data_IF_127256448693
#
_entry.id   IF_127256448693
#
_cell.length_a   1.000
_cell.length_b   1.000
_cell.length_c   1.000
_cell.angle_alpha   90.00
_cell.angle_beta   90.00
_cell.angle_gamma   90.00
#
_symmetry.space_group_name_H-M   'P 1'
#
loop_
_entity.id
_entity.type
_entity.pdbx_description
1 polymer ?
#
# COMPACT_ATOMS: atom_id res chain seq x y z
N UNK A 1 11.30 6.84 1.23
CA UNK A 1 10.54 7.66 1.50
C UNK A 1 9.15 7.59 2.76
N UNK A 2 8.86 6.96 3.26
CA UNK A 2 7.99 6.43 4.13
C UNK A 2 8.70 6.35 5.66
N UNK A 3 9.86 5.97 5.92
CA UNK A 3 10.89 6.08 6.97
C UNK A 3 11.21 7.57 6.82
N UNK A 4 10.95 8.30 6.22
CA UNK A 4 12.21 9.85 5.97
C UNK A 4 10.27 10.40 6.49
N UNK A 5 9.96 10.11 6.63
CA UNK A 5 8.14 10.90 6.83
C UNK A 5 8.18 10.47 8.52
N UNK A 6 8.55 9.08 8.79
CA UNK A 6 8.24 8.84 10.16
C UNK A 6 9.65 9.51 11.06
N UNK A 7 10.56 9.63 10.45
CA UNK A 7 11.61 10.65 11.53
C UNK A 7 11.38 11.47 11.28
N UNK A 8 10.68 12.59 10.37
CA UNK A 8 10.42 14.09 10.84
C UNK A 8 9.23 14.14 10.31
N UNK A 9 8.04 13.76 11.30
CA UNK A 9 6.63 14.06 11.39
C UNK A 9 6.59 15.85 11.29
N UNK A 10 5.45 15.63 10.40
CA UNK A 10 4.96 17.71 9.91
C UNK A 10 5.58 18.34 9.40
N UNK A 11 6.36 17.74 8.42
CA UNK A 11 7.41 18.26 7.85
C UNK A 11 7.05 18.52 6.39
N UNK A 12 7.11 20.01 5.55
CA UNK A 12 6.65 20.60 4.72
C UNK A 12 7.06 19.59 3.43
N UNK A 13 6.13 20.02 2.11
CA UNK A 13 6.36 19.23 0.89
C UNK A 13 7.57 20.11 0.67
N UNK A 14 8.21 21.05 0.56
CA UNK A 14 8.99 21.62 -0.35
C UNK A 14 10.39 21.26 0.77
N UNK A 15 10.46 20.85 1.98
CA UNK A 15 11.38 20.27 2.47
C UNK A 15 11.62 19.05 2.46
N UNK A 16 10.51 18.19 2.20
CA UNK A 16 10.95 16.75 2.15
C UNK A 16 11.23 16.40 0.88
N UNK A 17 10.71 17.15 -0.09
CA UNK A 17 11.35 16.76 -1.55
C UNK A 17 12.85 17.31 -1.54
N UNK A 18 13.57 18.73 -1.30
CA UNK A 18 14.86 18.72 -1.27
C UNK A 18 15.69 17.86 -0.17
N UNK A 19 15.41 17.21 0.38
CA UNK A 19 15.56 16.49 1.59
C UNK A 19 16.13 15.27 0.62
N UNK A 20 14.77 14.33 -0.10
CA UNK A 20 14.76 13.28 -0.79
C UNK A 20 15.26 13.94 -1.81
N UNK A 21 15.85 14.64 -2.35
CA UNK A 21 16.39 15.03 -4.18
C UNK A 21 15.42 14.98 -4.94
N UNK A 22 14.05 15.39 -4.80
CA UNK A 22 13.19 14.85 -6.08
C UNK A 22 12.49 16.36 -6.22
N UNK A 23 11.38 16.58 -7.22
CA UNK A 23 10.59 17.22 -7.19
C UNK A 23 9.54 17.62 -6.16
N UNK A 24 9.04 18.75 -5.63
CA UNK A 24 7.40 18.68 -5.37
C UNK A 24 6.45 17.79 -6.07
N UNK A 25 6.01 17.97 -7.40
CA UNK A 25 5.29 16.98 -8.15
C UNK A 25 5.67 15.93 -7.84
N UNK A 26 6.87 15.73 -7.96
CA UNK A 26 7.51 13.53 -7.84
C UNK A 26 7.17 13.25 -6.60
N UNK A 27 6.99 13.86 -5.61
CA UNK A 27 6.84 13.61 -4.36
C UNK A 27 5.37 13.89 -4.20
N UNK A 28 4.48 14.26 -4.42
CA UNK A 28 3.04 14.30 -4.79
C UNK A 28 2.34 12.82 -5.37
N UNK A 29 3.21 12.55 -6.55
CA UNK A 29 3.00 11.27 -7.33
C UNK A 29 3.22 10.16 -6.57
N UNK A 30 4.36 10.42 -5.75
CA UNK A 30 5.16 9.10 -5.27
C UNK A 30 3.97 8.71 -3.66
N UNK A 31 3.52 9.64 -3.08
CA UNK A 31 2.54 9.96 -2.12
C UNK A 31 1.44 9.56 -2.48
N UNK A 32 0.94 9.90 -3.75
CA UNK A 32 -0.51 9.08 -3.91
C UNK A 32 0.27 7.42 -4.72
N UNK A 33 0.77 7.17 -5.06
CA UNK A 33 1.57 5.58 -5.20
C UNK A 33 1.26 4.80 -4.13
N UNK A 34 1.43 5.16 -2.86
CA UNK A 34 1.60 4.89 -1.77
C UNK A 34 0.82 4.67 -1.13
N UNK A 35 -0.52 5.71 -1.15
CA UNK A 35 -1.75 5.09 -0.66
C UNK A 35 -2.37 3.69 -1.36
N UNK A 36 -1.94 3.13 -2.29
CA UNK A 36 -2.12 1.76 -2.92
C UNK A 36 -1.36 0.88 -2.27
N UNK A 37 -0.19 0.89 -1.69
CA UNK A 37 0.29 0.04 -1.11
C UNK A 37 0.12 -0.11 0.69
N UNK A 38 0.45 -1.77 0.33
CA UNK A 38 -0.20 -2.39 2.06
C UNK A 38 0.07 -3.07 2.28
N UNK A 39 -1.01 -3.84 3.01
CA UNK A 39 -0.77 -5.31 3.52
C UNK A 39 -1.99 -5.86 2.77
N UNK A 40 -1.57 -7.36 2.62
CA UNK A 40 -2.98 -7.95 1.70
C UNK A 40 -4.25 -7.83 2.54
N UNK A 41 -5.25 -8.02 1.41
CA UNK A 41 -6.45 -7.95 1.99
C UNK A 41 -7.37 -6.69 1.10
N UNK A 42 -6.53 -5.47 1.46
CA UNK A 42 -7.21 -4.26 1.00
C UNK A 42 -8.05 -3.43 1.53
N UNK A 43 -8.60 -4.32 2.99
CA UNK A 43 -9.43 -3.47 3.88
C UNK A 43 -8.61 -2.05 4.08
N UNK A 44 -9.91 -1.70 4.86
CA UNK A 44 -9.66 -0.59 5.93
C UNK A 44 -8.47 -0.21 6.72
N UNK A 45 -7.50 0.30 6.66
CA UNK A 45 -6.37 -0.07 7.55
C UNK A 45 -5.25 -0.89 7.29
N UNK A 46 -5.15 -1.63 5.80
CA UNK A 46 -4.43 -2.31 5.03
C UNK A 46 -3.30 -1.23 4.37
N UNK A 47 -3.95 0.00 4.05
CA UNK A 47 -3.06 0.44 2.93
C UNK A 47 -2.02 1.42 4.00
N UNK A 48 -0.67 2.00 3.86
CA UNK A 48 0.03 3.28 3.79
C UNK A 48 -0.54 4.57 3.99
N UNK A 49 -0.85 5.12 4.92
CA UNK A 49 -1.68 6.55 4.95
C UNK A 49 -1.49 7.59 5.85
N UNK A 50 -1.92 8.61 5.58
CA UNK A 50 -1.05 9.71 5.27
C UNK A 50 -2.20 10.58 6.08
N UNK A 51 -1.84 11.68 7.15
CA UNK A 51 -2.35 12.54 7.18
C UNK A 51 -1.82 14.17 6.97
N UNK A 52 -2.25 14.97 6.28
CA UNK A 52 -1.95 16.10 5.64
C UNK A 52 -2.94 17.67 6.31
N UNK A 53 -1.73 18.46 7.09
CA UNK A 53 -2.41 19.77 7.68
C UNK A 53 -1.30 20.72 6.84
N UNK A 54 -2.42 21.45 5.91
CA UNK A 54 -1.54 22.94 5.49
C UNK A 54 -0.72 22.29 4.20
N UNK A 55 0.54 22.63 4.34
CA UNK A 55 1.68 21.94 4.03
C UNK A 55 2.45 20.70 4.03
N UNK A 56 2.23 20.32 5.73
CA UNK A 56 2.64 19.25 6.32
C UNK A 56 2.21 17.97 5.91
N UNK A 57 2.70 17.01 6.18
CA UNK A 57 3.07 15.38 5.55
C UNK A 57 3.57 15.01 6.99
N UNK A 58 2.37 13.98 7.32
CA UNK A 58 2.57 12.90 8.96
C UNK A 58 2.25 11.54 8.11
N UNK A 59 2.92 10.87 8.44
CA UNK A 59 2.86 8.97 8.33
C UNK A 59 1.97 8.35 9.47
N UNK A 60 0.34 7.79 8.98
CA UNK A 60 -0.52 7.57 10.19
C UNK A 60 -0.36 6.23 10.40
N UNK A 61 0.10 5.60 8.92
CA UNK A 61 0.27 3.94 8.88
C UNK A 61 1.00 4.04 7.94
N UNK A 62 2.26 3.04 8.80
CA UNK A 62 3.19 2.50 7.47
C UNK A 62 2.93 1.69 6.83
N UNK A 63 2.11 0.34 7.05
CA UNK A 63 2.36 -0.75 6.63
C UNK A 63 3.27 -1.67 6.49
N UNK A 64 4.22 -1.47 8.26
CA UNK A 64 5.42 -2.27 7.81
C UNK A 64 6.61 -1.82 6.65
N UNK A 65 6.37 -1.11 6.12
CA UNK A 65 7.84 -0.38 5.67
C UNK A 65 8.51 0.44 6.16
N UNK A 66 8.63 0.12 7.26
CA UNK A 66 9.22 0.91 8.87
C UNK A 66 10.55 0.08 8.82
N UNK A 67 10.44 -1.12 8.49
CA UNK A 67 11.64 -1.62 9.10
C UNK A 67 12.33 -2.39 7.44
N UNK A 68 13.62 -2.73 7.71
CA UNK A 68 14.68 -3.46 6.85
C UNK A 68 13.63 -4.81 6.37
N UNK A 69 14.05 -5.05 4.83
CA UNK A 69 13.62 -6.65 4.06
C UNK A 69 14.02 -7.96 4.84
N UNK A 70 12.92 -8.11 5.15
CA UNK A 70 13.68 -9.82 6.03
C UNK A 70 13.06 -10.48 4.94
N UNK A 71 13.67 -11.21 4.24
CA UNK A 71 13.31 -12.92 3.17
C UNK A 71 13.69 -13.77 4.15
N UNK A 72 12.57 -14.96 4.08
CA UNK A 72 12.64 -16.36 4.56
C UNK A 72 13.79 -17.20 3.45
N UNK A 73 14.13 -17.71 3.76
CA UNK A 73 15.30 -18.71 3.01
C UNK A 73 14.18 -19.30 1.39
N UNK A 74 13.20 -19.88 2.31
CA UNK A 74 12.58 -20.04 0.46
C UNK A 74 12.01 -18.77 -0.22
N UNK A 75 11.78 -17.54 0.28
CA UNK A 75 11.25 -16.20 -0.47
C UNK A 75 12.62 -15.82 -0.99
N UNK A 76 13.54 -16.26 -0.66
CA UNK A 76 14.91 -15.17 -1.24
C UNK A 76 15.28 -16.66 -2.11
N UNK A 77 14.87 -17.82 -1.85
CA UNK A 77 14.93 -18.80 -3.17
C UNK A 77 14.61 -18.75 -4.48
N UNK A 78 12.64 -18.77 -4.24
CA UNK A 78 11.78 -18.33 -4.86
C UNK A 78 12.51 -16.98 -5.93
N UNK A 79 12.64 -15.64 -5.13
CA UNK A 79 12.89 -14.74 -5.77
C UNK A 79 13.99 -15.21 -6.64
N UNK A 80 15.19 -15.37 -6.27
CA UNK A 80 16.25 -15.75 -7.36
C UNK A 80 16.17 -16.30 -8.44
N UNK A 81 15.16 -17.96 -8.29
CA UNK A 81 14.93 -18.48 -9.73
C UNK A 81 14.01 -17.55 -10.44
N UNK A 82 13.09 -16.54 -10.04
CA UNK A 82 12.09 -16.22 -11.00
C UNK A 82 13.08 -14.85 -11.34
N UNK A 83 14.33 -14.21 -10.98
CA UNK A 83 14.53 -13.14 -11.30
C UNK A 83 15.92 -13.41 -12.46
N UNK A 84 16.28 -15.05 -12.65
CA UNK A 84 16.99 -15.91 -13.57
C UNK A 84 16.34 -16.15 -14.63
N UNK A 85 15.16 -16.56 -14.57
CA UNK A 85 13.84 -16.61 -15.32
C UNK A 85 13.46 -15.91 -16.02
N UNK A 86 13.72 -14.80 -15.41
CA UNK A 86 13.56 -13.29 -16.31
C UNK A 86 14.77 -12.45 -16.87
N UNK A 87 15.55 -12.81 -16.95
CA UNK A 87 16.97 -12.30 -17.11
C UNK A 87 17.61 -13.12 -18.41
N UNK A 88 16.68 -14.44 -18.51
CA UNK A 88 16.90 -15.22 -19.60
C UNK A 88 16.09 -14.78 -20.64
N UNK A 89 15.35 -14.14 -20.80
CA UNK A 89 14.47 -13.52 -22.06
C UNK A 89 14.37 -12.03 -22.49
N UNK A 90 15.14 -12.51 -23.54
CA UNK A 90 15.40 -11.26 -24.53
C UNK A 90 14.59 -10.31 -24.42
N UNK A 91 14.98 -8.71 -23.92
CA UNK A 91 13.82 -7.59 -23.93
C UNK A 91 12.68 -7.78 -23.45
N UNK A 92 13.12 -8.52 -22.17
CA UNK A 92 11.51 -8.52 -21.13
C UNK A 92 12.34 -7.78 -20.27
N UNK A 93 13.35 -7.76 -19.52
CA UNK A 93 14.07 -6.80 -18.43
C UNK A 93 15.39 -6.27 -18.93
N UNK A 94 15.69 -5.26 -18.07
CA UNK A 94 17.33 -5.00 -18.23
C UNK A 94 18.03 -5.87 -17.64
N UNK A 95 19.00 -6.33 -18.43
CA UNK A 95 20.10 -7.64 -17.73
C UNK A 95 21.06 -6.67 -16.62
N UNK A 96 21.17 -5.75 -16.84
CA UNK A 96 22.15 -5.19 -15.38
C UNK A 96 21.23 -4.81 -14.40
N UNK A 97 19.72 -4.47 -14.47
CA UNK A 97 18.93 -4.28 -13.34
C UNK A 97 18.91 -5.74 -12.71
N UNK A 98 18.56 -6.92 -13.63
CA UNK A 98 18.16 -7.91 -13.13
C UNK A 98 19.37 -8.63 -12.13
N UNK A 99 20.63 -8.50 -13.08
CA UNK A 99 21.55 -8.75 -11.72
C UNK A 99 22.10 -8.07 -10.84
N UNK A 100 21.79 -6.55 -10.84
CA UNK A 100 21.94 -6.01 -9.51
C UNK A 100 21.23 -6.54 -8.10
N UNK A 101 19.64 -6.85 -8.74
CA UNK A 101 18.93 -7.20 -8.05
C UNK A 101 19.37 -8.27 -7.05
N UNK A 102 19.43 -9.58 -8.42
CA UNK A 102 19.88 -10.45 -7.72
C UNK A 102 21.21 -10.67 -6.58
N UNK A 103 22.04 -9.74 -6.90
CA UNK A 103 23.18 -9.30 -6.01
C UNK A 103 22.61 -8.76 -4.70
N UNK A 104 21.55 -7.68 -5.16
CA UNK A 104 21.52 -7.17 -3.41
C UNK A 104 20.47 -8.86 -2.72
N UNK A 105 19.70 -9.42 -3.56
CA UNK A 105 18.75 -10.43 -2.50
C UNK A 105 19.98 -11.35 -2.12
N UNK A 106 21.00 -11.36 -2.63
CA UNK A 106 21.94 -12.92 -2.34
C UNK A 106 22.69 -11.83 -0.71
N UNK A 107 22.93 -10.77 -0.99
CA UNK A 107 23.59 -10.25 -0.02
C UNK A 107 22.43 -10.13 1.37
N UNK A 108 21.11 -9.73 1.35
CA UNK A 108 20.14 -10.00 2.25
C UNK A 108 19.78 -11.09 2.69
N UNK A 109 19.83 -12.24 2.57
CA UNK A 109 19.64 -13.13 2.62
C UNK A 109 20.77 -14.14 3.06
N UNK A 110 22.34 -13.53 3.01
CA UNK A 110 23.51 -13.25 3.67
C UNK A 110 23.50 -13.20 5.30
N UNK A 111 23.24 -11.93 5.01
CA UNK A 111 22.82 -11.10 6.54
C UNK A 111 22.04 -11.54 7.32
N UNK A 112 20.76 -11.87 7.05
CA UNK A 112 19.70 -12.94 7.73
C UNK A 112 20.09 -13.78 7.95
N UNK A 113 20.88 -14.67 7.61
CA UNK A 113 21.35 -16.27 8.02
C UNK A 113 22.17 -15.79 9.39
N UNK A 114 22.91 -15.06 9.26
CA UNK A 114 23.82 -14.30 10.69
C UNK A 114 23.15 -13.83 12.09
N UNK A 115 22.07 -13.24 11.55
CA UNK A 115 21.23 -12.68 12.30
C UNK A 115 20.10 -12.88 13.31
N UNK A 116 19.51 -14.36 13.35
CA UNK A 116 18.96 -14.74 13.53
C UNK A 116 18.51 -16.44 13.10
N UNK A 117 18.76 -17.26 14.04
CA UNK A 117 18.41 -18.78 13.36
C UNK A 117 16.48 -18.83 13.70
N UNK A 118 15.66 -18.36 12.45
CA UNK A 118 14.47 -18.37 12.90
C UNK A 118 13.87 -20.05 12.28
N UNK A 119 13.27 -20.62 13.47
CA UNK A 119 12.77 -21.79 13.32
C UNK A 119 11.61 -21.88 12.07
N UNK A 120 11.47 -22.96 11.57
CA UNK A 120 10.63 -23.15 10.30
C UNK A 120 9.23 -23.02 10.82
N UNK A 121 8.51 -21.92 10.25
CA UNK A 121 7.07 -22.20 10.77
C UNK A 121 6.47 -22.41 9.24
N UNK A 122 5.83 -23.85 9.63
CA UNK A 122 4.93 -24.69 8.21
C UNK A 122 3.44 -23.68 8.23
N UNK A 123 3.31 -23.17 7.42
CA UNK A 123 2.06 -22.59 6.89
C UNK A 123 0.44 -22.91 7.43
N UNK A 124 0.26 -22.76 8.36
CA UNK A 124 -0.90 -22.66 8.90
C UNK A 124 -2.32 -21.54 8.45
N UNK A 125 -3.06 -22.43 7.45
CA UNK A 125 -4.09 -21.58 6.89
C UNK A 125 -4.59 -20.33 8.23
N UNK A 126 -4.95 -18.73 7.25
CA UNK A 126 -4.93 -17.76 7.95
C UNK A 126 -5.83 -17.68 9.36
N UNK A 127 -5.70 -17.41 10.23
CA UNK A 127 -6.82 -17.34 11.33
C UNK A 127 -7.50 -16.41 11.27
N UNK A 128 -8.67 -17.12 11.07
CA UNK A 128 -9.70 -15.44 11.30
C UNK A 128 -9.87 -14.22 11.64
N UNK A 129 -10.14 -12.96 10.82
CA UNK A 129 -9.19 -12.09 11.50
C UNK A 129 -10.32 -11.80 12.78
N UNK A 130 -9.85 -11.52 13.84
CA UNK A 130 -10.00 -10.90 15.09
C UNK A 130 -10.73 -9.65 14.63
N UNK A 131 -12.13 -9.18 15.00
CA UNK A 131 -12.41 -7.71 14.33
C UNK A 131 -11.59 -6.72 15.53
N UNK A 132 -10.90 -6.11 14.83
CA UNK A 132 -10.33 -4.96 15.31
C UNK A 132 -11.45 -3.75 15.38
N UNK A 133 -10.90 -3.11 16.73
CA UNK A 133 -11.87 -1.96 17.19
C UNK A 133 -11.93 -1.04 15.94
N UNK A 134 -13.27 -0.67 15.40
CA UNK A 134 -13.32 0.59 14.40
C UNK A 134 -12.49 1.90 15.04
N UNK A 135 -12.05 2.04 14.42
CA UNK A 135 -10.95 3.41 14.19
C UNK A 135 -12.01 4.48 13.84
N UNK A 136 -12.35 5.50 15.15
CA UNK A 136 -13.54 6.20 14.56
C UNK A 136 -12.36 7.65 14.01
N UNK A 137 -12.91 8.03 12.86
CA UNK A 137 -12.10 9.21 12.53
C UNK A 137 -12.48 10.78 12.76
N UNK A 138 -10.97 10.89 13.83
CA UNK A 138 -11.30 12.60 14.62
C UNK A 138 -11.37 13.69 13.40
N UNK A 139 -12.43 13.36 12.28
CA UNK A 139 -12.45 14.41 11.75
C UNK A 139 -13.15 16.14 12.50
N UNK A 140 -12.07 16.62 13.31
CA UNK A 140 -12.81 17.83 13.35
C UNK A 140 -13.74 18.61 12.79
N UNK A 141 -15.28 18.79 13.40
CA UNK A 141 -16.51 19.10 12.81
C UNK A 141 -16.15 20.66 12.74
N UNK A 142 -15.51 20.98 11.58
CA UNK A 142 -15.71 22.48 11.04
C UNK A 142 -16.45 22.80 9.88
N UNK A 143 -17.46 22.19 9.38
CA UNK A 143 -17.75 22.02 8.08
C UNK A 143 -19.49 21.03 7.70
N UNK A 144 -20.40 21.30 8.54
CA UNK A 144 -22.29 20.79 8.16
C UNK A 144 -22.26 20.14 6.61
N UNK A 145 -21.79 18.93 6.25
CA UNK A 145 -22.09 18.35 5.11
C UNK A 145 -23.39 18.19 5.39
N UNK A 146 -24.51 18.33 4.67
CA UNK A 146 -25.98 18.45 4.55
C UNK A 146 -26.25 16.37 4.49
N UNK A 147 -26.73 15.88 5.13
CA UNK A 147 -27.05 13.89 4.69
C UNK A 147 -28.66 14.34 4.16
N UNK A 148 -29.24 14.51 3.12
CA UNK A 148 -30.27 14.69 2.43
C UNK A 148 -30.12 14.00 0.91
N UNK A 149 -29.82 12.15 1.18
CA UNK A 149 -29.99 11.56 0.16
C UNK A 149 -31.40 10.53 0.28
N UNK A 150 -32.34 10.88 0.46
CA UNK A 150 -33.75 9.91 0.22
C UNK A 150 -33.44 9.37 -0.85
N UNK A 151 -33.07 8.21 -1.17
CA UNK A 151 -32.90 7.35 -2.20
C UNK A 151 -34.85 6.90 -2.13
N UNK A 152 -35.41 7.05 -3.39
CA UNK A 152 -36.61 6.61 -3.90
C UNK A 152 -36.65 5.13 -3.86
N UNK A 153 -37.82 4.26 -2.83
CA UNK A 153 -38.07 2.94 -3.42
C UNK A 153 -38.62 2.57 -4.54
N UNK A 154 -38.12 2.08 -5.02
CA UNK A 154 -38.57 1.34 -6.14
C UNK A 154 -39.77 0.86 -6.17
N UNK A 155 -40.50 0.42 -6.35
CA UNK A 155 -42.12 0.20 -6.13
C UNK A 155 -41.93 -0.64 -7.22
N UNK A 156 -42.18 -2.03 -7.09
CA UNK A 156 -42.57 -3.19 -7.87
C UNK A 156 -43.48 -2.72 -8.96
N UNK A 157 -43.12 -2.64 -10.38
CA UNK A 157 -44.32 -2.57 -11.35
C UNK A 157 -45.14 -4.32 -11.03
N UNK A 158 -46.52 -3.98 -11.40
CA UNK A 158 -47.44 -5.22 -11.49
C UNK A 158 -47.50 -5.46 -12.93
N UNK A 159 -47.07 -7.16 -12.92
CA UNK A 159 -47.44 -7.45 -14.72
C UNK A 159 -49.50 -6.94 -15.11
N UNK A 160 -49.07 -6.63 -16.18
CA UNK A 160 -50.47 -6.50 -17.25
C UNK A 160 -51.07 -5.24 -17.19
N UNK A 161 -50.42 -4.22 -17.96
CA UNK A 161 -51.11 -3.25 -18.73
C UNK A 161 -50.30 -2.45 -19.89
N UNK A 162 -50.80 -2.70 -21.31
CA UNK A 162 -50.23 -2.22 -22.14
C UNK A 162 -50.35 -0.42 -22.03
N UNK A 163 -49.90 0.29 -21.76
CA UNK A 163 -50.00 1.60 -22.53
C UNK A 163 -48.45 2.35 -22.51
N UNK A 164 -47.54 2.79 -23.32
CA UNK A 164 -47.13 3.58 -24.26
C UNK A 164 -46.67 4.98 -22.94
N UNK A 165 -45.37 5.21 -22.89
CA UNK A 165 -44.79 6.30 -23.16
C UNK A 165 -43.67 6.10 -21.66
N UNK A 166 -42.40 6.56 -22.19
CA UNK A 166 -41.18 6.93 -21.85
C UNK A 166 -40.32 6.69 -20.69
N UNK A 167 -39.13 6.39 -20.72
CA UNK A 167 -37.98 6.97 -19.74
C UNK A 167 -36.81 6.31 -20.59
N UNK A 168 -35.77 7.32 -21.69
CA UNK A 168 -34.65 7.39 -20.80
C UNK A 168 -33.91 7.86 -20.16
#
# INVERSE_FOLDING_TARGET
MVPYFQANPRVTRAKAAADLGVTVKQLEEDINQLWLCGLPGYGPGDLIDFEFSGDTIEVTFSAGIDRPLQLTSPEATGLLVALRALADVPGLVDPEAARSAIAKIESAAGTAAHGTHASAVEDPAPPKARPRPRFAPRYAATGRWPLTTTLPRTTRCPAGSSTRFGCC
#
